data_IF_925800136464
#
_entry.id   IF_925800136464
#
_cell.length_a   1.000
_cell.length_b   1.000
_cell.length_c   1.000
_cell.angle_alpha   90.00
_cell.angle_beta   90.00
_cell.angle_gamma   90.00
#
_symmetry.space_group_name_H-M   'P 1'
#
loop_
_entity.id
_entity.type
_entity.pdbx_description
1 polymer ?
#
# COMPACT_ATOMS: atom_id res chain seq x y z
N UNK A 1 9.37 4.69 21.48
CA UNK A 1 10.02 3.18 21.05
C UNK A 1 10.77 3.57 19.99
N UNK A 2 12.20 2.76 20.50
CA UNK A 2 13.43 2.88 19.48
C UNK A 2 12.75 1.90 18.38
N UNK A 3 14.09 1.78 17.21
CA UNK A 3 14.01 1.07 15.85
C UNK A 3 14.43 -0.44 15.98
N UNK A 4 13.32 -1.50 15.86
CA UNK A 4 13.34 -2.76 16.02
C UNK A 4 12.69 -2.35 17.55
N UNK A 5 12.09 -1.57 18.08
CA UNK A 5 11.03 -1.82 19.10
C UNK A 5 10.05 -2.34 19.09
N UNK A 6 9.26 -3.35 19.69
CA UNK A 6 8.31 -4.07 19.35
C UNK A 6 7.36 -3.89 20.91
N UNK A 7 6.38 -3.78 20.60
CA UNK A 7 5.29 -3.44 21.94
C UNK A 7 3.92 -4.63 21.70
N UNK A 8 4.23 -5.26 22.42
CA UNK A 8 2.49 -6.45 22.56
C UNK A 8 1.28 -5.61 22.31
N UNK A 9 0.53 -5.77 21.46
CA UNK A 9 -0.99 -4.74 21.82
C UNK A 9 -1.80 -6.08 21.70
N UNK A 10 -1.89 -7.13 21.50
CA UNK A 10 -2.68 -8.43 21.33
C UNK A 10 -2.21 -9.72 20.71
N UNK A 11 -2.71 -10.58 21.08
CA UNK A 11 -2.39 -12.20 21.06
C UNK A 11 -1.51 -12.10 19.43
N UNK A 12 -2.00 -11.79 18.67
CA UNK A 12 -2.04 -11.76 17.19
C UNK A 12 -1.30 -10.15 16.54
N UNK A 13 -1.10 -9.09 17.75
CA UNK A 13 -1.06 -7.86 16.62
C UNK A 13 -0.03 -6.63 17.81
N UNK A 14 1.32 -6.51 17.13
CA UNK A 14 2.17 -5.73 17.84
C UNK A 14 2.32 -4.56 16.93
N UNK A 15 3.04 -3.40 17.73
CA UNK A 15 3.21 -2.51 17.47
C UNK A 15 4.80 -2.76 17.23
N UNK A 16 5.57 -2.09 16.22
CA UNK A 16 7.17 -2.80 15.53
C UNK A 16 7.29 -1.99 14.80
N UNK A 17 8.40 -0.66 15.83
CA UNK A 17 8.84 0.01 14.74
C UNK A 17 9.78 -0.17 13.89
N UNK A 18 10.05 0.04 12.42
CA UNK A 18 10.62 -0.14 11.52
C UNK A 18 10.81 1.02 10.56
N UNK A 19 11.79 1.41 9.70
CA UNK A 19 11.84 2.62 8.90
C UNK A 19 12.03 1.94 7.77
N UNK A 20 11.60 2.30 7.14
CA UNK A 20 10.94 1.47 5.06
C UNK A 20 11.56 2.15 4.51
N UNK A 21 13.01 2.04 3.63
CA UNK A 21 13.34 3.05 3.15
C UNK A 21 13.01 2.60 1.17
N UNK A 22 11.60 1.40 1.65
CA UNK A 22 11.06 0.77 0.10
C UNK A 22 12.04 -0.31 -0.87
N UNK A 23 13.12 -0.45 -0.13
CA UNK A 23 13.69 -1.57 -0.43
C UNK A 23 12.55 -2.92 -0.05
N UNK A 24 11.77 -3.46 -0.78
CA UNK A 24 10.95 -4.44 -0.42
C UNK A 24 11.88 -5.51 -1.26
N UNK A 25 12.19 -6.36 -0.05
CA UNK A 25 13.07 -7.95 -0.11
C UNK A 25 14.19 -7.66 -0.49
N UNK A 26 14.83 -7.06 -0.36
CA UNK A 26 16.63 -6.51 -0.51
C UNK A 26 16.83 -6.47 -1.82
N UNK A 27 15.47 -6.57 -3.06
CA UNK A 27 15.66 -6.89 -4.39
C UNK A 27 16.28 -5.99 -4.94
N UNK A 28 16.48 -4.31 -4.61
CA UNK A 28 17.38 -3.42 -5.34
C UNK A 28 18.54 -2.96 -4.21
N UNK A 29 19.31 -3.48 -3.18
CA UNK A 29 19.61 -3.36 -2.38
C UNK A 29 21.41 -2.90 -3.22
N UNK A 30 21.35 -4.09 -4.06
CA UNK A 30 22.88 -3.77 -4.76
C UNK A 30 22.88 -2.63 -5.98
N UNK A 31 21.74 -1.97 -5.95
CA UNK A 31 21.34 -0.67 -7.13
C UNK A 31 21.61 0.44 -6.26
N UNK A 32 21.61 0.42 -4.85
CA UNK A 32 22.10 1.72 -4.10
C UNK A 32 20.90 3.32 -4.82
N UNK A 33 21.00 4.11 -4.92
CA UNK A 33 20.44 5.38 -5.17
C UNK A 33 19.48 4.82 -6.56
N UNK A 34 19.86 4.19 -7.76
CA UNK A 34 19.27 3.84 -8.81
C UNK A 34 18.18 2.87 -8.46
N UNK A 35 18.42 2.05 -7.20
CA UNK A 35 16.94 1.47 -7.03
C UNK A 35 16.12 2.31 -6.56
N UNK A 36 16.55 3.14 -5.36
CA UNK A 36 15.80 4.21 -4.91
C UNK A 36 14.91 5.18 -5.87
N UNK A 37 15.56 5.72 -6.89
CA UNK A 37 15.13 6.14 -7.92
C UNK A 37 14.31 5.71 -8.46
N UNK A 38 14.40 3.82 -9.69
CA UNK A 38 13.42 3.08 -9.81
C UNK A 38 12.18 2.92 -9.05
N UNK A 39 12.59 2.69 -7.87
CA UNK A 39 11.02 3.10 -6.93
C UNK A 39 10.09 4.46 -7.09
N UNK A 40 10.76 4.89 -6.70
CA UNK A 40 10.25 6.43 -7.14
C UNK A 40 9.77 6.75 -8.25
N UNK A 41 9.77 6.38 -9.17
CA UNK A 41 9.02 6.53 -10.52
C UNK A 41 8.12 5.78 -10.91
N UNK A 42 8.36 4.06 -10.42
CA UNK A 42 6.95 3.02 -10.69
C UNK A 42 6.41 3.60 -9.42
N UNK A 43 6.26 4.04 -8.61
CA UNK A 43 5.14 3.97 -7.85
C UNK A 43 4.63 5.93 -8.10
N UNK A 44 5.47 6.85 -8.62
CA UNK A 44 4.55 7.81 -9.18
C UNK A 44 4.11 7.64 -10.22
N UNK A 45 4.53 6.48 -11.02
CA UNK A 45 3.28 6.09 -12.50
C UNK A 45 2.30 5.68 -11.66
N UNK A 46 2.51 4.83 -11.08
CA UNK A 46 1.35 4.16 -9.96
C UNK A 46 0.19 5.07 -9.69
N UNK A 47 0.65 6.12 -9.35
CA UNK A 47 -0.51 7.26 -8.36
C UNK A 47 -0.83 8.27 -10.02
N UNK A 48 -0.17 8.49 -10.35
CA UNK A 48 -0.89 9.18 -11.98
C UNK A 48 -1.64 8.28 -12.47
N UNK A 49 -1.69 6.87 -12.73
CA UNK A 49 -2.99 6.16 -13.63
C UNK A 49 -3.72 5.91 -12.66
N UNK A 50 -3.61 5.60 -11.67
CA UNK A 50 -4.73 5.59 -10.56
C UNK A 50 -5.84 7.25 -10.38
N UNK A 51 -4.88 7.92 -10.54
CA UNK A 51 -5.36 9.63 -10.62
C UNK A 51 -6.27 9.33 -12.11
N UNK A 52 -5.74 9.01 -13.04
CA UNK A 52 -6.38 9.39 -14.61
C UNK A 52 -7.65 8.16 -14.26
N UNK A 53 -7.57 6.95 -13.73
CA UNK A 53 -8.57 6.28 -13.56
C UNK A 53 -9.66 7.08 -12.66
N UNK A 54 -9.52 7.58 -11.74
CA UNK A 54 -10.34 8.13 -10.74
C UNK A 54 -10.80 9.19 -11.59
N UNK A 55 -10.60 10.08 -12.25
CA UNK A 55 -10.81 11.20 -12.79
C UNK A 55 -11.83 10.65 -14.19
N UNK A 56 -11.80 9.37 -14.30
CA UNK A 56 -12.39 8.54 -15.38
C UNK A 56 -14.15 7.56 -14.84
N UNK A 57 -13.72 7.30 -13.55
CA UNK A 57 -14.72 6.77 -12.96
C UNK A 57 -16.24 6.91 -13.08
N UNK A 58 -17.10 5.85 -13.51
CA UNK A 58 -18.35 6.25 -14.05
C UNK A 58 -19.44 6.18 -12.68
N UNK A 59 -18.82 5.66 -11.64
CA UNK A 59 -19.66 5.51 -10.60
C UNK A 59 -18.80 6.22 -9.40
N UNK A 60 -19.90 6.83 -8.43
CA UNK A 60 -19.03 6.95 -6.82
C UNK A 60 -18.07 6.01 -6.38
N UNK A 61 -18.44 5.31 -6.04
CA UNK A 61 -18.26 3.55 -5.82
C UNK A 61 -17.18 3.46 -6.16
N UNK A 62 -16.98 3.69 -7.41
CA UNK A 62 -15.48 3.39 -8.60
C UNK A 62 -14.34 4.46 -7.63
N UNK A 63 -14.95 5.35 -8.70
CA UNK A 63 -14.01 6.67 -7.29
C UNK A 63 -13.57 6.54 -5.79
N UNK A 64 -14.62 5.91 -5.05
CA UNK A 64 -14.31 6.28 -3.86
C UNK A 64 -13.41 5.01 -3.46
N UNK A 65 -13.03 4.15 -4.13
CA UNK A 65 -12.35 2.71 -4.27
C UNK A 65 -11.20 3.34 -5.02
N UNK A 66 -10.67 4.04 -5.71
CA UNK A 66 -9.23 4.15 -6.02
C UNK A 66 -8.89 5.51 -5.57
N UNK A 67 -9.96 6.58 -4.68
CA UNK A 67 -9.63 7.22 -3.78
C UNK A 67 -8.13 6.78 -2.46
N UNK A 68 -9.17 5.48 -1.84
CA UNK A 68 -8.37 4.66 -1.38
C UNK A 68 -6.79 4.18 -1.22
N UNK A 69 -6.88 3.54 -2.14
CA UNK A 69 -5.44 2.93 -3.20
C UNK A 69 -4.56 4.49 -3.52
N UNK A 70 -4.81 5.85 -3.88
CA UNK A 70 -4.28 7.24 -4.13
C UNK A 70 -3.63 7.45 -2.68
N UNK A 71 -4.91 7.44 -1.57
CA UNK A 71 -4.59 8.27 -0.84
C UNK A 71 -3.45 7.61 0.31
N UNK A 72 -3.36 6.23 0.34
CA UNK A 72 -2.30 5.37 0.44
C UNK A 72 -0.57 5.73 0.31
N UNK A 73 -1.10 5.52 -1.25
CA UNK A 73 0.12 5.72 -2.12
C UNK A 73 0.77 6.80 -2.04
N UNK A 74 0.13 7.88 -1.99
CA UNK A 74 0.49 9.10 -1.79
C UNK A 74 1.03 9.38 -0.09
N UNK A 75 0.31 9.21 0.69
CA UNK A 75 1.23 8.79 2.19
C UNK A 75 2.65 8.15 2.17
N UNK A 76 2.63 7.19 1.51
CA UNK A 76 3.73 6.12 1.28
C UNK A 76 4.70 7.26 0.67
N UNK A 77 4.74 8.24 -0.64
CA UNK A 77 5.36 9.00 -1.09
C UNK A 77 5.95 10.24 -0.43
N UNK A 78 5.04 10.64 0.36
CA UNK A 78 4.96 11.77 1.08
C UNK A 78 6.20 11.44 2.16
N UNK A 79 6.08 10.89 3.00
CA UNK A 79 7.06 10.03 3.84
C UNK A 79 8.00 10.10 3.25
N UNK A 80 8.64 8.64 2.10
CA UNK A 80 9.70 8.83 1.33
C UNK A 80 10.20 10.12 1.39
N UNK A 81 9.30 11.18 0.30
CA UNK A 81 9.88 12.11 0.01
C UNK A 81 10.70 13.18 1.35
N UNK A 82 10.36 13.52 2.39
CA UNK A 82 10.19 14.06 3.23
C UNK A 82 11.67 13.07 4.22
N UNK A 83 11.08 12.34 4.42
CA UNK A 83 12.04 11.68 5.01
C UNK A 83 13.04 10.58 4.98
N UNK A 84 12.98 10.43 3.56
CA UNK A 84 13.84 9.30 3.09
C UNK A 84 13.22 7.66 3.26
N UNK A 85 12.19 7.19 4.12
CA UNK A 85 11.58 6.25 4.57
C UNK A 85 9.96 6.07 4.97
N UNK A 86 9.46 5.25 4.76
CA UNK A 86 8.69 5.32 5.85
C UNK A 86 8.51 4.95 6.95
N UNK A 87 7.32 4.96 7.73
CA UNK A 87 7.40 4.62 8.97
C UNK A 87 6.38 3.16 9.09
N UNK A 88 6.76 1.95 9.21
CA UNK A 88 6.10 0.90 9.48
C UNK A 88 5.51 0.55 10.89
N UNK A 89 4.50 0.19 11.10
CA UNK A 89 4.47 -0.31 12.49
C UNK A 89 3.49 -1.31 13.11
N UNK A 90 2.75 -1.41 11.75
CA UNK A 90 1.96 -2.71 12.35
C UNK A 90 2.26 -4.09 11.58
N UNK A 91 2.31 -5.27 12.68
CA UNK A 91 2.76 -6.39 12.87
C UNK A 91 1.89 -7.11 13.23
N UNK A 92 1.45 -8.15 12.35
CA UNK A 92 0.81 -9.58 12.72
C UNK A 92 1.38 -10.41 12.94
N UNK A 93 1.39 -11.11 14.41
CA UNK A 93 1.78 -12.56 14.35
C UNK A 93 0.83 -13.49 14.62
N UNK A 94 1.00 -14.42 14.04
CA UNK A 94 -0.09 -15.47 14.59
C UNK A 94 0.51 -17.13 14.73
N UNK A 95 0.27 -17.77 15.59
CA UNK A 95 0.80 -19.25 16.03
C UNK A 95 2.42 -19.74 15.46
N UNK A 96 3.39 -18.41 15.49
CA UNK A 96 4.98 -18.02 15.12
C UNK A 96 5.05 -18.29 13.76
N UNK A 97 3.07 -17.72 12.92
CA UNK A 97 3.99 -17.11 12.08
C UNK A 97 3.78 -15.46 11.82
N UNK A 98 5.02 -14.60 11.36
CA UNK A 98 5.36 -13.56 11.54
C UNK A 98 5.41 -12.66 9.92
N UNK A 99 4.11 -11.90 10.18
CA UNK A 99 4.17 -11.12 8.51
C UNK A 99 4.32 -9.96 8.70
N UNK A 100 4.95 -9.33 7.61
CA UNK A 100 5.35 -7.84 7.45
C UNK A 100 5.07 -6.85 8.06
N UNK A 101 6.21 -5.67 8.55
CA UNK A 101 5.60 -4.73 9.60
C UNK A 101 5.01 -3.70 8.37
N UNK A 102 4.14 -3.21 8.38
CA UNK A 102 3.33 -2.35 7.54
C UNK A 102 3.06 -1.03 8.33
N UNK A 103 2.14 0.29 7.52
CA UNK A 103 1.67 1.09 8.23
C UNK A 103 0.35 1.51 7.78
N UNK A 104 -0.61 2.17 8.03
CA UNK A 104 -1.91 2.35 7.78
C UNK A 104 -2.08 2.81 5.99
N UNK A 105 -1.07 3.55 4.99
CA UNK A 105 -1.29 3.76 4.26
C UNK A 105 -1.37 2.27 3.17
N UNK A 106 -0.48 1.56 3.90
CA UNK A 106 -0.53 0.00 2.90
C UNK A 106 -1.81 -0.77 3.14
N UNK A 107 -2.38 -0.42 4.23
CA UNK A 107 -3.63 -0.86 4.72
C UNK A 107 -5.04 -0.46 3.18
N UNK A 108 -4.58 1.02 3.27
CA UNK A 108 -5.74 1.91 2.65
C UNK A 108 -5.72 1.07 1.14
N UNK A 109 -4.04 1.14 0.56
CA UNK A 109 -3.70 0.11 -0.84
C UNK A 109 -4.23 -1.02 -0.54
N UNK A 110 -4.53 -1.74 0.41
CA UNK A 110 -4.46 -3.17 0.43
C UNK A 110 -5.85 -3.25 0.15
N UNK A 111 -7.09 -2.37 0.97
CA UNK A 111 -7.99 -2.20 1.37
C UNK A 111 -8.96 -1.85 0.15
N UNK A 112 -8.18 -1.07 -0.69
CA UNK A 112 -8.81 -0.20 -1.99
C UNK A 112 -8.52 -1.19 -3.10
N UNK A 113 -7.38 -2.25 -3.33
CA UNK A 113 -6.78 -2.78 -4.14
C UNK A 113 -8.18 -4.32 -4.16
N UNK A 114 -8.16 -4.71 -2.62
CA UNK A 114 -9.14 -6.01 -2.86
C UNK A 114 -10.69 -5.48 -3.37
N UNK A 115 -11.07 -4.19 -2.90
CA UNK A 115 -12.43 -3.98 -3.79
C UNK A 115 -12.70 -3.45 -4.77
N UNK A 116 -11.52 -2.81 -5.04
CA UNK A 116 -11.59 -2.90 -6.65
C UNK A 116 -11.84 -3.85 -7.73
N UNK A 117 -11.25 -5.08 -6.98
CA UNK A 117 -11.07 -6.53 -7.78
C UNK A 117 -12.33 -6.87 -7.87
N UNK A 118 -12.85 -6.56 -6.43
CA UNK A 118 -14.18 -7.13 -6.42
C UNK A 118 -15.34 -6.45 -7.47
N UNK A 119 -15.67 -5.12 -7.14
CA UNK A 119 -16.04 -4.00 -7.61
C UNK A 119 -16.18 -4.86 -9.37
N UNK A 120 -14.86 -4.62 -9.63
CA UNK A 120 -14.39 -5.25 -11.61
C UNK A 120 -15.53 -6.96 -11.33
N UNK A 121 -15.40 -7.60 -10.70
CA UNK A 121 -16.18 -9.05 -10.83
C UNK A 121 -17.54 -8.67 -10.86
N UNK A 122 -17.91 -8.31 -10.15
CA UNK A 122 -19.54 -8.25 -9.92
C UNK A 122 -19.79 -6.80 -11.42
N UNK A 123 -19.29 -6.04 -11.95
CA UNK A 123 -19.63 -5.32 -12.61
C UNK A 123 -19.80 -6.00 -14.04
N UNK A 124 -18.87 -7.22 -14.14
CA UNK A 124 -18.52 -7.86 -15.34
C UNK A 124 -19.59 -9.20 -15.63
N UNK A 125 -19.99 -9.35 -14.42
CA UNK A 125 -21.10 -10.43 -14.52
C UNK A 125 -22.30 -9.64 -14.48
N UNK A 126 -22.55 -8.69 -14.66
CA UNK A 126 -23.98 -8.18 -14.45
C UNK A 126 -24.01 -7.89 -16.10
N UNK A 127 -22.86 -7.16 -16.70
CA UNK A 127 -22.99 -7.15 -18.27
C UNK A 127 -23.36 -8.81 -19.23
N UNK A 128 -22.91 -9.83 -18.46
CA UNK A 128 -22.72 -10.88 -18.86
C UNK A 128 -24.13 -11.78 -19.04
N UNK A 129 -25.30 -11.28 -17.82
CA UNK A 129 -26.41 -11.43 -17.66
C UNK A 129 -27.68 -10.29 -18.46
N UNK A 130 -27.13 -9.06 -19.46
CA UNK A 130 -28.13 -8.66 -19.77
C UNK A 130 -27.98 -8.57 -21.25
N UNK A 131 -26.74 -9.30 -21.92
CA UNK A 131 -26.61 -9.61 -23.31
C UNK A 131 -26.93 -10.77 -23.66
#
# INVERSE_FOLDING_TARGET
MELGESFNLLPFLDLTLIFNSGIAFGLLDNLGNLGSWLLYLLVTSIIIYFTYLTLKAESKTESLIMLLILSGGLGNVIDRTIYGYVVDFIHFNFNGYSFYVFNFADSLITVGAILYIWFFFIRNKDETITS
#
